data_IF_246534865594
#
_entry.id   IF_246534865594
#
_cell.length_a   1.000
_cell.length_b   1.000
_cell.length_c   1.000
_cell.angle_alpha   90.00
_cell.angle_beta   90.00
_cell.angle_gamma   90.00
#
_symmetry.space_group_name_H-M   'P 1'
#
loop_
_entity.id
_entity.type
_entity.pdbx_description
1 polymer ?
#
# COMPACT_ATOMS: atom_id res chain seq x y z
N UNK A 1 10.40 -4.95 13.47
CA UNK A 1 10.91 -4.81 12.24
C UNK A 1 10.69 -4.32 11.62
N UNK A 2 9.06 -3.51 11.75
CA UNK A 2 8.60 -2.30 10.73
C UNK A 2 8.70 -1.03 11.70
N UNK A 3 9.49 -0.99 13.00
CA UNK A 3 9.15 0.29 13.73
C UNK A 3 10.81 1.37 13.12
N UNK A 4 11.94 0.55 12.31
CA UNK A 4 12.69 1.33 11.56
C UNK A 4 12.41 2.10 10.36
N UNK A 5 11.36 1.27 9.70
CA UNK A 5 10.37 2.04 8.50
C UNK A 5 9.70 3.71 9.42
N UNK A 6 9.37 3.65 10.56
CA UNK A 6 9.12 5.14 10.86
C UNK A 6 10.12 6.30 10.61
N UNK A 7 11.41 5.97 11.13
CA UNK A 7 12.45 7.19 10.74
C UNK A 7 12.80 7.04 9.56
N UNK A 8 12.72 5.90 8.22
CA UNK A 8 13.49 5.86 7.57
C UNK A 8 13.06 6.96 6.22
N UNK A 9 13.72 7.75 5.59
CA UNK A 9 13.65 8.54 4.68
C UNK A 9 12.76 8.21 3.74
N UNK A 10 11.55 8.81 3.06
CA UNK A 10 11.24 8.79 1.80
C UNK A 10 12.45 8.09 0.44
N UNK A 11 11.94 7.04 -0.20
CA UNK A 11 12.48 6.41 -1.42
C UNK A 11 12.52 7.30 -2.59
N UNK A 12 11.22 8.74 -2.47
CA UNK A 12 11.10 9.40 -3.45
C UNK A 12 11.27 10.48 -3.32
N UNK A 13 11.36 11.60 -3.63
CA UNK A 13 11.74 13.05 -3.34
C UNK A 13 10.58 14.08 -3.80
N UNK A 14 9.97 13.43 -4.37
CA UNK A 14 7.98 14.71 -4.39
C UNK A 14 7.13 14.31 -3.44
N UNK A 15 7.36 14.23 -2.49
CA UNK A 15 6.80 14.03 -1.07
C UNK A 15 4.91 15.32 -1.34
N UNK A 16 3.98 14.90 -1.33
CA UNK A 16 3.34 15.48 -1.51
C UNK A 16 2.98 17.01 -2.44
N UNK A 17 3.64 16.46 -3.59
CA UNK A 17 3.80 16.99 -5.22
C UNK A 17 2.72 16.45 -5.84
N UNK A 18 1.46 15.48 -5.14
CA UNK A 18 0.80 15.21 -6.08
C UNK A 18 -0.74 15.90 -5.85
N UNK A 19 -0.31 16.86 -5.16
CA UNK A 19 -1.98 17.94 -5.23
C UNK A 19 -1.53 18.96 -6.23
N UNK A 20 -2.18 18.95 -7.32
CA UNK A 20 -2.12 19.96 -8.04
C UNK A 20 -1.50 19.69 -9.38
N UNK A 21 -0.90 20.20 -10.15
CA UNK A 21 0.63 19.94 -11.64
C UNK A 21 1.58 18.90 -10.74
N UNK A 22 1.61 18.08 -11.50
CA UNK A 22 2.75 16.75 -11.34
C UNK A 22 3.79 16.89 -11.69
N UNK A 23 4.76 16.26 -10.76
CA UNK A 23 6.06 16.01 -11.22
C UNK A 23 6.28 15.54 -12.53
N UNK A 24 7.50 15.50 -13.15
CA UNK A 24 7.71 14.78 -14.47
C UNK A 24 7.47 13.53 -14.10
N UNK A 25 6.83 12.87 -15.12
CA UNK A 25 7.18 11.44 -15.23
C UNK A 25 5.53 10.58 -14.39
N UNK A 26 4.85 11.73 -13.77
CA UNK A 26 3.87 11.45 -12.92
C UNK A 26 2.53 11.41 -14.03
N UNK A 27 1.70 10.53 -13.31
CA UNK A 27 0.05 10.76 -14.03
C UNK A 27 -1.14 10.70 -13.08
N UNK A 28 -1.99 11.41 -13.34
CA UNK A 28 -3.06 11.29 -12.50
C UNK A 28 -4.40 10.39 -12.73
N UNK A 29 -4.12 9.35 -11.93
CA UNK A 29 -5.42 8.21 -12.23
C UNK A 29 -6.84 8.85 -11.43
N UNK A 30 -7.82 8.67 -12.01
CA UNK A 30 -9.11 9.00 -11.42
C UNK A 30 -9.93 7.85 -11.83
N UNK A 31 -10.38 7.30 -10.98
CA UNK A 31 -11.70 6.50 -10.51
C UNK A 31 -12.31 6.65 -9.56
N UNK A 32 -13.66 6.37 -9.89
CA UNK A 32 -15.30 7.08 -9.02
C UNK A 32 -15.84 5.35 -9.01
N UNK A 33 -16.38 5.05 -8.45
CA UNK A 33 -17.28 4.26 -8.03
C UNK A 33 -18.45 4.25 -6.71
N UNK A 34 -19.79 3.66 -6.79
CA UNK A 34 -20.63 4.02 -5.82
C UNK A 34 -20.52 2.73 -4.65
N UNK A 35 -20.24 2.97 -4.10
CA UNK A 35 -20.07 1.92 -3.04
C UNK A 35 -21.06 1.23 -2.43
N UNK A 36 -22.25 1.98 -2.37
CA UNK A 36 -23.48 1.87 -1.22
C UNK A 36 -24.04 3.29 -1.12
N UNK A 37 -25.04 3.61 -0.47
CA UNK A 37 -25.60 5.07 -0.08
C UNK A 37 -25.96 4.50 1.60
N UNK A 38 -26.74 5.85 1.94
CA UNK A 38 -26.65 6.40 3.14
C UNK A 38 -25.29 6.07 4.23
N UNK A 39 -25.48 6.64 5.32
CA UNK A 39 -24.39 6.59 6.59
C UNK A 39 -24.01 5.10 6.98
N UNK A 40 -25.03 4.27 7.24
CA UNK A 40 -24.81 2.97 7.76
C UNK A 40 -23.66 2.13 6.25
N UNK A 41 -23.71 2.78 5.53
CA UNK A 41 -22.83 1.43 3.75
C UNK A 41 -21.87 2.63 4.12
N UNK A 42 -21.58 4.17 4.59
CA UNK A 42 -20.41 4.79 4.73
C UNK A 42 -19.38 4.42 5.73
N UNK A 43 -19.76 3.53 6.92
CA UNK A 43 -19.50 3.76 8.05
C UNK A 43 -19.18 2.41 7.75
N UNK A 44 -19.40 0.75 7.32
CA UNK A 44 -19.06 -0.13 6.46
C UNK A 44 -17.93 -0.03 5.78
N UNK A 45 -18.21 0.75 4.70
CA UNK A 45 -16.93 1.02 3.50
C UNK A 45 -16.02 1.80 4.36
N UNK A 46 -15.91 3.02 5.42
CA UNK A 46 -14.89 3.17 6.48
C UNK A 46 -14.03 2.32 7.05
N UNK A 47 -14.66 1.48 7.66
CA UNK A 47 -14.59 0.58 8.68
C UNK A 47 -13.74 -0.72 7.92
N UNK A 48 -13.55 -0.86 6.26
CA UNK A 48 -13.45 -1.61 5.60
C UNK A 48 -11.80 -1.00 4.89
N UNK A 49 -12.02 0.20 4.60
CA UNK A 49 -11.00 0.67 4.12
C UNK A 49 -9.83 0.94 5.43
N UNK A 50 -10.59 1.47 6.90
CA UNK A 50 -9.38 1.85 7.93
C UNK A 50 -8.91 0.62 8.24
N UNK A 51 -9.11 -0.69 8.00
CA UNK A 51 -8.60 -1.82 8.46
C UNK A 51 -7.76 -2.83 7.36
N UNK A 52 -7.24 -1.35 6.52
CA UNK A 52 -6.36 -2.16 5.18
C UNK A 52 -6.97 -3.11 4.41
N UNK A 53 -8.61 -3.01 4.40
CA UNK A 53 -9.42 -3.64 3.45
C UNK A 53 -9.40 -3.58 1.53
N UNK A 54 -8.84 -2.12 1.62
CA UNK A 54 -9.16 -2.07 0.15
C UNK A 54 -7.50 -2.44 -0.53
N UNK A 55 -6.39 -2.21 0.13
CA UNK A 55 -4.85 -2.56 0.01
C UNK A 55 -4.78 -4.21 -0.24
N UNK A 56 -5.54 -5.18 0.78
CA UNK A 56 -5.78 -6.26 0.86
C UNK A 56 -6.63 -6.97 -0.35
N UNK A 57 -7.37 -6.98 -0.78
CA UNK A 57 -8.31 -7.11 -1.83
C UNK A 57 -7.33 -6.20 -2.92
N UNK A 58 -6.75 -5.80 -3.60
CA UNK A 58 -6.22 -5.21 -4.54
C UNK A 58 -4.97 -6.48 -5.18
N UNK A 59 -4.67 -7.33 -3.90
CA UNK A 59 -3.84 -8.17 -4.26
C UNK A 59 -2.50 -8.29 -3.79
N UNK A 60 -2.26 -7.39 -3.01
CA UNK A 60 -0.82 -7.03 -2.06
C UNK A 60 -1.12 -7.50 -0.66
N UNK A 61 -0.04 -8.18 -0.13
CA UNK A 61 0.02 -8.54 1.10
C UNK A 61 0.12 -7.36 1.68
N UNK A 62 0.10 -7.23 3.14
CA UNK A 62 -0.09 -6.34 3.99
C UNK A 62 0.97 -6.31 5.17
N UNK A 63 1.71 -5.91 5.85
CA UNK A 63 2.21 -6.51 7.17
C UNK A 63 1.90 -4.79 8.04
N UNK A 64 1.11 -4.68 9.12
CA UNK A 64 0.85 -3.12 9.59
C UNK A 64 0.93 -3.19 11.36
N UNK A 65 1.38 -2.11 11.78
CA UNK A 65 1.70 -2.15 13.06
C UNK A 65 0.43 -1.73 13.97
N UNK A 66 -0.30 -1.92 13.26
CA UNK A 66 -1.94 -1.36 13.87
C UNK A 66 -2.50 -2.26 12.83
N UNK A 67 -3.98 -2.69 13.64
CA UNK A 67 -4.81 -2.77 12.73
C UNK A 67 -5.61 -2.47 12.18
N UNK A 68 -5.82 -0.75 12.65
CA UNK A 68 -6.36 0.11 11.52
C UNK A 68 -5.31 1.29 11.49
N UNK A 69 -5.56 1.83 10.27
CA UNK A 69 -4.82 3.45 9.23
C UNK A 69 -4.74 4.70 10.30
N UNK A 70 -4.18 4.85 11.06
CA UNK A 70 -3.96 5.66 12.09
C UNK A 70 -2.68 6.47 12.31
N UNK A 71 -2.50 7.76 12.50
CA UNK A 71 -1.46 8.48 12.81
C UNK A 71 -0.32 7.42 13.49
N UNK A 72 0.60 7.65 12.85
CA UNK A 72 2.39 6.61 13.55
C UNK A 72 2.24 5.56 13.27
N UNK A 73 1.40 4.46 12.78
CA UNK A 73 1.31 3.48 11.76
C UNK A 73 1.50 3.30 11.00
N UNK A 74 3.03 2.04 10.60
CA UNK A 74 3.35 1.94 9.39
C UNK A 74 2.92 0.76 9.20
N UNK A 75 3.21 0.28 7.38
CA UNK A 75 2.71 -0.71 7.14
C UNK A 75 3.70 -1.11 5.73
N UNK A 76 3.97 -2.15 5.66
CA UNK A 76 4.51 -2.93 4.64
C UNK A 76 3.33 -3.30 3.86
N UNK A 77 3.63 -3.25 2.65
CA UNK A 77 2.85 -3.36 0.93
C UNK A 77 3.76 -4.18 0.17
N UNK A 78 3.69 -5.48 0.17
CA UNK A 78 4.41 -6.29 -0.47
C UNK A 78 3.70 -6.42 -1.56
N UNK A 79 4.30 -5.77 -3.06
CA UNK A 79 3.50 -6.11 -4.09
C UNK A 79 4.18 -7.59 -4.73
N UNK A 80 3.43 -8.60 -4.83
CA UNK A 80 3.29 -9.56 -5.13
C UNK A 80 2.99 -9.61 -6.84
N UNK A 81 3.95 -10.15 -7.84
CA UNK A 81 2.97 -10.56 -9.11
C UNK A 81 1.89 -11.66 -8.94
N UNK A 82 1.04 -11.47 -9.25
CA UNK A 82 -0.33 -11.99 -8.90
C UNK A 82 -0.37 -13.68 -8.79
N UNK A 83 -1.30 -14.15 -8.32
CA UNK A 83 -1.59 -16.11 -8.16
C UNK A 83 -1.23 -16.56 -9.66
N UNK A 84 -0.58 -16.86 -10.25
CA UNK A 84 -0.30 -17.44 -11.59
C UNK A 84 1.20 -17.57 -12.32
N UNK A 85 2.33 -16.98 -11.89
CA UNK A 85 3.74 -17.43 -11.68
C UNK A 85 3.95 -18.26 -10.23
N UNK A 86 3.37 -19.15 -9.93
CA UNK A 86 3.59 -20.40 -9.31
C UNK A 86 4.56 -21.66 -10.61
N UNK A 87 5.34 -20.99 -11.17
CA UNK A 87 5.73 -22.04 -11.91
C UNK A 87 6.89 -23.02 -11.35
N UNK A 88 5.93 -24.47 -11.64
CA UNK A 88 7.19 -25.18 -11.14
C UNK A 88 8.35 -25.27 -11.45
N UNK A 89 9.13 -24.68 -11.03
CA UNK A 89 10.81 -24.95 -11.01
C UNK A 89 11.73 -25.01 -9.85
N UNK A 90 12.67 -25.87 -9.64
CA UNK A 90 12.95 -26.26 -8.48
C UNK A 90 14.21 -25.52 -8.30
N UNK A 91 14.72 -25.66 -7.30
CA UNK A 91 16.05 -25.02 -7.28
C UNK A 91 15.76 -23.32 -6.91
N UNK A 92 16.14 -23.56 -5.45
CA UNK A 92 16.25 -21.79 -5.15
C UNK A 92 17.68 -21.41 -5.57
N UNK A 93 17.94 -20.50 -6.36
CA UNK A 93 18.91 -19.77 -6.13
C UNK A 93 18.81 -18.52 -5.37
N UNK A 94 19.26 -18.08 -4.34
CA UNK A 94 19.29 -16.79 -3.62
C UNK A 94 19.18 -15.62 -4.57
N UNK A 95 18.48 -15.23 -5.02
CA UNK A 95 18.38 -13.80 -5.76
C UNK A 95 18.46 -12.95 -4.33
N UNK A 96 19.56 -12.26 -3.97
CA UNK A 96 19.38 -10.92 -3.45
C UNK A 96 17.86 -10.13 -3.93
N UNK A 97 17.05 -9.78 -3.70
CA UNK A 97 16.15 -9.17 -3.68
C UNK A 97 16.31 -7.67 -3.37
N UNK A 98 17.16 -7.21 -4.52
CA UNK A 98 17.12 -5.25 -3.88
C UNK A 98 15.91 -4.75 -3.95
N UNK A 99 14.94 -4.46 -3.11
CA UNK A 99 13.61 -4.74 -2.85
C UNK A 99 13.14 -3.44 -3.61
N UNK A 100 12.61 -3.42 -4.67
CA UNK A 100 12.01 -2.20 -5.81
C UNK A 100 10.69 -2.63 -5.68
N UNK A 101 9.95 -4.27 -5.24
CA UNK A 101 8.44 -4.47 -4.72
C UNK A 101 7.70 -4.86 -3.76
N UNK A 102 8.74 -3.51 -2.95
CA UNK A 102 8.33 -3.42 -1.23
C UNK A 102 7.81 -2.23 -1.18
N UNK A 103 6.74 -1.52 -0.70
CA UNK A 103 6.64 -0.43 -0.69
C UNK A 103 5.98 -0.16 0.82
N UNK A 104 6.73 0.65 1.93
CA UNK A 104 6.76 1.22 3.07
C UNK A 104 5.90 2.55 3.09
N UNK A 105 4.95 2.03 3.50
CA UNK A 105 4.20 3.59 4.13
C UNK A 105 3.88 3.88 5.64
N UNK A 106 3.62 4.83 5.71
CA UNK A 106 3.92 5.64 7.28
C UNK A 106 2.56 6.68 7.01
N UNK A 107 1.68 6.88 7.74
CA UNK A 107 0.33 7.66 8.08
C UNK A 107 0.95 8.40 8.97
N UNK A 108 1.46 10.29 8.43
CA UNK A 108 1.33 11.19 8.85
C UNK A 108 0.39 12.39 8.54
N UNK A 109 0.39 13.01 9.53
CA UNK A 109 -1.08 14.08 9.39
C UNK A 109 -0.51 15.17 8.59
#
# INVERSE_FOLDING_TARGET
MLDGLREAAFTYGEVGRTRGELPAGYRHLRRRAVNGRGRGRFEEAAGVLLAWGVQRRAGPRVQATGETVAEGVVALVHLGLGPGLDGQAGTSTPSTAESSDVCGATVRA
#
